data_IF_313874842012
#
_entry.id   IF_313874842012
#
_cell.length_a   1.000
_cell.length_b   1.000
_cell.length_c   1.000
_cell.angle_alpha   90.00
_cell.angle_beta   90.00
_cell.angle_gamma   90.00
#
_symmetry.space_group_name_H-M   'P 1'
#
loop_
_entity.id
_entity.type
_entity.pdbx_description
1 polymer ?
#
# COMPACT_ATOMS: atom_id res chain seq x y z
N UNK A 1 -73.12 -35.61 10.91
CA UNK A 1 -72.03 -36.29 12.47
C UNK A 1 -70.93 -36.32 11.59
N UNK A 2 -69.99 -36.00 12.02
CA UNK A 2 -69.83 -34.97 12.88
C UNK A 2 -68.53 -33.99 12.94
N UNK A 3 -68.42 -32.58 13.56
CA UNK A 3 -67.28 -31.52 13.26
C UNK A 3 -66.55 -31.57 14.84
N UNK A 4 -66.04 -30.45 14.28
CA UNK A 4 -64.90 -29.69 16.09
C UNK A 4 -64.04 -30.93 16.15
N UNK A 5 -62.92 -30.01 16.62
CA UNK A 5 -62.75 -29.19 17.11
C UNK A 5 -60.95 -29.14 17.90
N UNK A 6 -59.91 -28.28 17.18
CA UNK A 6 -58.66 -27.93 18.30
C UNK A 6 -58.22 -28.61 18.83
N UNK A 7 -56.99 -28.49 18.96
CA UNK A 7 -55.46 -27.28 19.50
C UNK A 7 -53.99 -27.55 19.73
N UNK A 8 -53.59 -26.74 18.62
CA UNK A 8 -52.19 -26.74 18.62
C UNK A 8 -51.65 -26.06 20.04
N UNK A 9 -50.95 -26.73 20.95
CA UNK A 9 -50.19 -26.04 22.01
C UNK A 9 -49.11 -25.51 22.07
N UNK A 10 -48.92 -23.96 21.65
CA UNK A 10 -47.86 -23.33 21.02
C UNK A 10 -46.68 -23.92 22.44
N UNK A 11 -45.21 -24.16 21.86
CA UNK A 11 -43.93 -23.69 22.88
C UNK A 11 -43.64 -22.78 22.44
N UNK A 12 -43.52 -21.65 22.53
CA UNK A 12 -42.43 -20.35 22.60
C UNK A 12 -41.67 -20.46 23.98
N UNK A 13 -40.29 -21.27 23.22
CA UNK A 13 -39.32 -20.82 24.39
C UNK A 13 -37.81 -20.18 22.92
N UNK A 14 -38.21 -18.62 22.97
CA UNK A 14 -36.97 -17.99 23.65
C UNK A 14 -35.04 -17.96 22.43
N UNK A 15 -35.22 -17.15 21.61
CA UNK A 15 -34.28 -16.38 21.48
C UNK A 15 -33.46 -16.63 22.49
N UNK A 16 -32.02 -17.34 21.56
CA UNK A 16 -30.54 -16.77 22.10
C UNK A 16 -30.01 -16.32 21.34
N UNK A 17 -28.85 -15.64 21.35
CA UNK A 17 -27.83 -14.74 20.94
C UNK A 17 -27.29 -15.13 19.20
N UNK A 18 -27.39 -14.29 18.69
CA UNK A 18 -27.03 -13.86 17.30
C UNK A 18 -25.46 -13.39 17.80
N UNK A 19 -25.06 -14.21 18.10
CA UNK A 19 -23.20 -13.95 17.83
C UNK A 19 -23.27 -13.94 16.27
N UNK A 20 -23.44 -12.31 16.01
CA UNK A 20 -22.86 -11.71 14.78
C UNK A 20 -21.30 -11.38 15.12
N UNK A 21 -20.21 -12.02 14.25
CA UNK A 21 -19.09 -11.56 14.06
C UNK A 21 -18.86 -10.39 13.55
N UNK A 22 -17.90 -9.49 13.42
CA UNK A 22 -17.86 -8.57 12.88
C UNK A 22 -17.95 -8.16 11.72
N UNK A 23 -18.58 -7.91 10.53
CA UNK A 23 -18.27 -8.05 9.39
C UNK A 23 -16.98 -7.41 8.83
N UNK A 24 -16.90 -7.40 7.63
CA UNK A 24 -14.91 -7.39 7.11
C UNK A 24 -14.97 -5.62 7.10
N UNK A 25 -16.22 -5.07 7.00
CA UNK A 25 -15.71 -3.40 7.01
C UNK A 25 -15.11 -3.34 8.91
N UNK A 26 -16.05 -3.50 9.80
CA UNK A 26 -15.54 -3.48 11.10
C UNK A 26 -14.25 -3.83 11.51
N UNK A 27 -13.43 -5.26 10.84
CA UNK A 27 -12.26 -5.37 11.36
C UNK A 27 -11.44 -4.36 10.62
N UNK A 28 -11.64 -4.05 9.28
CA UNK A 28 -10.79 -2.95 8.60
C UNK A 28 -10.51 -1.64 9.24
N UNK A 29 -11.67 -1.46 10.29
CA UNK A 29 -11.76 -0.12 10.81
C UNK A 29 -11.16 -0.62 12.16
N UNK A 30 -11.28 -1.57 12.76
CA UNK A 30 -10.57 -2.22 14.14
C UNK A 30 -8.79 -2.37 13.59
N UNK A 31 -8.37 -2.57 12.54
CA UNK A 31 -7.04 -2.42 11.99
C UNK A 31 -6.31 -1.46 11.81
N UNK A 32 -7.19 -0.40 11.30
CA UNK A 32 -6.55 1.14 11.69
C UNK A 32 -6.60 1.61 12.64
N UNK A 33 -7.36 1.45 13.57
CA UNK A 33 -7.80 2.11 15.33
C UNK A 33 -6.12 1.46 15.58
N UNK A 34 -5.70 -0.24 15.73
CA UNK A 34 -4.34 -0.76 16.06
C UNK A 34 -3.52 0.01 15.62
N UNK A 35 -3.68 0.33 14.26
CA UNK A 35 -2.27 0.88 14.03
C UNK A 35 -2.07 2.25 13.67
N UNK A 36 -3.00 3.24 13.82
CA UNK A 36 -3.29 4.23 14.25
C UNK A 36 -2.62 4.64 15.78
N UNK A 37 -2.98 3.90 16.47
CA UNK A 37 -2.41 4.02 18.02
C UNK A 37 -0.88 3.74 18.53
N UNK A 38 -0.72 2.46 17.63
CA UNK A 38 0.78 1.97 17.21
C UNK A 38 1.91 3.08 17.03
N UNK A 39 1.22 3.59 15.57
CA UNK A 39 2.24 4.80 15.05
C UNK A 39 2.08 5.93 15.82
N UNK A 40 0.59 6.61 16.58
CA UNK A 40 1.22 8.00 17.82
C UNK A 40 1.61 7.37 18.67
N UNK A 41 1.62 6.18 19.40
CA UNK A 41 2.14 6.28 20.34
C UNK A 41 4.07 6.18 20.01
N UNK A 42 4.47 5.87 18.49
CA UNK A 42 5.89 6.11 18.13
C UNK A 42 5.94 7.45 17.40
N UNK A 43 5.54 8.39 17.07
CA UNK A 43 5.79 9.61 17.14
C UNK A 43 5.76 10.61 18.35
N UNK A 44 4.78 10.23 19.28
CA UNK A 44 4.97 10.55 20.75
C UNK A 44 6.30 10.10 21.19
N UNK A 45 6.64 8.93 21.29
CA UNK A 45 8.23 8.69 21.76
C UNK A 45 9.49 8.94 21.01
N UNK A 46 9.19 9.74 19.62
CA UNK A 46 10.25 10.09 18.74
C UNK A 46 10.12 11.80 19.06
N UNK A 47 9.18 12.19 19.63
CA UNK A 47 8.83 13.46 19.66
C UNK A 47 8.72 14.15 18.23
N UNK A 48 7.86 13.89 17.75
CA UNK A 48 7.75 13.90 15.82
C UNK A 48 5.90 14.32 16.24
N UNK A 49 5.96 15.74 15.23
CA UNK A 49 4.69 16.26 14.81
C UNK A 49 4.48 15.52 13.58
N UNK A 50 2.62 14.97 13.72
CA UNK A 50 2.12 14.61 12.85
C UNK A 50 0.62 14.37 12.94
N UNK A 51 0.06 14.35 12.19
CA UNK A 51 -1.60 14.08 11.79
C UNK A 51 -1.38 12.62 11.35
N UNK A 52 -2.11 11.98 11.89
CA UNK A 52 -3.07 10.64 11.44
C UNK A 52 -4.09 10.51 10.77
N UNK A 53 -4.44 10.16 9.67
CA UNK A 53 -5.60 9.63 9.00
C UNK A 53 -5.45 8.12 8.79
N UNK A 54 -6.90 7.87 9.06
CA UNK A 54 -7.51 6.35 8.74
C UNK A 54 -8.39 6.56 7.63
N UNK A 55 -8.10 5.25 6.86
CA UNK A 55 -9.50 5.63 5.72
C UNK A 55 -9.19 3.42 5.19
N UNK A 56 -10.23 3.46 4.66
CA UNK A 56 -10.85 2.20 4.37
C UNK A 56 -10.57 2.21 2.52
N UNK A 57 -9.63 1.93 2.26
CA UNK A 57 -9.63 1.91 0.59
C UNK A 57 -9.33 0.20 -0.16
N UNK A 58 -10.21 -0.17 -1.45
CA UNK A 58 -9.99 -1.08 -1.85
C UNK A 58 -9.97 -2.77 -0.90
N UNK A 59 -10.43 -2.77 0.28
CA UNK A 59 -10.62 -3.62 0.59
C UNK A 59 -9.23 -3.80 2.05
N UNK A 60 -8.82 -2.80 1.84
CA UNK A 60 -7.47 -2.62 3.00
C UNK A 60 -7.26 -1.53 4.17
N UNK A 61 -6.83 -1.31 5.25
CA UNK A 61 -6.86 -0.07 5.88
C UNK A 61 -5.95 0.59 5.38
N UNK A 62 -5.95 1.70 5.36
CA UNK A 62 -4.86 2.74 4.69
C UNK A 62 -4.71 3.70 6.02
N UNK A 63 -3.28 3.76 6.55
CA UNK A 63 -3.15 5.10 7.20
C UNK A 63 -1.82 5.98 6.96
N UNK A 64 -2.10 7.46 6.62
CA UNK A 64 -1.60 8.33 6.13
C UNK A 64 -1.21 9.20 7.93
N UNK A 65 0.46 9.56 7.12
CA UNK A 65 0.69 10.32 8.37
C UNK A 65 1.44 11.73 7.59
N UNK A 66 0.75 12.90 8.06
CA UNK A 66 1.24 14.01 7.12
C UNK A 66 0.94 14.84 8.32
N UNK A 67 1.84 16.77 7.89
CA UNK A 67 1.78 18.06 8.51
C UNK A 67 2.92 17.99 9.50
N UNK A 68 4.02 16.85 9.83
CA UNK A 68 5.26 17.33 10.73
C UNK A 68 6.42 17.80 10.35
N UNK A 69 7.05 17.94 10.31
CA UNK A 69 8.33 18.85 9.92
C UNK A 69 9.56 17.97 9.61
N UNK A 70 9.34 16.38 10.85
CA UNK A 70 10.26 15.54 11.21
C UNK A 70 10.29 14.09 10.13
N UNK A 71 8.91 14.27 9.49
CA UNK A 71 8.50 12.73 9.28
C UNK A 71 9.15 12.31 7.87
N UNK A 72 10.16 13.10 7.11
CA UNK A 72 11.06 12.67 6.33
C UNK A 72 11.67 11.38 6.40
N UNK A 73 12.34 11.50 8.48
CA UNK A 73 12.96 10.67 8.78
C UNK A 73 12.29 9.05 9.18
N UNK A 74 11.20 9.45 8.69
CA UNK A 74 10.50 7.82 8.97
C UNK A 74 10.66 6.93 7.73
N UNK A 75 10.42 8.44 6.44
CA UNK A 75 10.59 8.20 4.90
C UNK A 75 11.49 7.35 4.95
N UNK A 76 12.98 7.83 5.14
CA UNK A 76 13.97 7.65 4.81
C UNK A 76 14.71 7.31 3.57
N UNK A 77 15.48 6.69 3.64
CA UNK A 77 16.24 6.57 2.02
C UNK A 77 15.52 6.09 1.04
N UNK A 78 14.94 6.27 0.08
CA UNK A 78 13.80 5.66 -0.61
C UNK A 78 12.95 4.70 -0.12
N UNK A 79 12.44 5.27 0.51
CA UNK A 79 11.35 4.63 1.71
C UNK A 79 11.60 3.51 2.51
N UNK A 80 12.45 3.40 2.38
CA UNK A 80 12.73 1.90 3.17
C UNK A 80 12.90 1.95 4.36
N UNK A 81 12.62 3.19 5.53
CA UNK A 81 12.20 3.14 6.72
C UNK A 81 10.43 3.05 6.65
N UNK A 82 9.75 3.72 6.12
CA UNK A 82 8.34 3.50 5.67
C UNK A 82 7.98 2.50 5.51
N UNK A 83 8.59 1.37 4.56
CA UNK A 83 8.18 0.17 4.42
C UNK A 83 8.79 -0.82 5.84
N UNK A 84 9.43 -0.60 6.04
CA UNK A 84 9.97 -0.83 7.77
C UNK A 84 8.74 -1.14 8.90
N UNK A 85 8.37 -0.10 8.87
CA UNK A 85 7.68 0.25 9.77
C UNK A 85 6.09 0.24 8.92
N UNK A 86 5.97 0.37 8.04
CA UNK A 86 4.28 -0.63 7.54
C UNK A 86 4.86 -2.12 8.40
N UNK A 87 5.68 -3.16 8.27
CA UNK A 87 6.05 -4.25 7.99
C UNK A 87 5.66 -4.65 9.81
N UNK A 88 5.99 -3.34 10.75
CA UNK A 88 6.11 -3.67 11.82
C UNK A 88 4.66 -3.37 12.47
N UNK A 89 4.25 -2.28 11.82
CA UNK A 89 2.52 -2.16 11.89
C UNK A 89 1.53 -3.06 11.85
N UNK A 90 1.72 -4.21 10.90
CA UNK A 90 0.86 -4.48 10.23
C UNK A 90 1.28 -5.98 11.61
N UNK A 91 2.49 -6.38 11.75
CA UNK A 91 3.05 -7.35 13.36
C UNK A 91 1.96 -6.93 14.15
N UNK A 92 2.24 -5.78 14.58
CA UNK A 92 1.15 -5.36 15.75
C UNK A 92 -0.04 -5.26 15.66
N UNK A 93 -0.23 -4.98 14.42
CA UNK A 93 -1.74 -4.96 14.14
C UNK A 93 -2.69 -6.97 14.33
N UNK A 94 -1.75 -7.85 13.46
CA UNK A 94 -1.52 -9.18 13.58
C UNK A 94 -1.40 -10.05 15.23
N UNK A 95 -0.56 -8.96 15.71
CA UNK A 95 -0.76 -9.57 17.37
C UNK A 95 -1.52 -9.82 17.84
N UNK A 96 -2.24 -8.42 17.60
CA UNK A 96 -4.12 -7.97 18.96
C UNK A 96 -5.02 -8.50 17.82
N UNK A 97 -5.13 -9.00 16.46
CA UNK A 97 -6.25 -9.40 15.80
C UNK A 97 -5.92 -10.98 15.86
N UNK A 98 -4.85 -11.71 15.51
CA UNK A 98 -4.54 -12.64 15.31
C UNK A 98 -4.51 -13.19 13.56
N UNK A 99 -4.79 -11.97 12.70
CA UNK A 99 -5.17 -12.08 11.56
C UNK A 99 -4.10 -11.49 10.61
N UNK A 100 -3.41 -11.33 9.73
CA UNK A 100 -2.55 -10.66 8.56
C UNK A 100 -3.14 -9.99 8.04
N UNK A 101 -2.88 -8.55 8.71
CA UNK A 101 -3.01 -7.47 8.22
C UNK A 101 -2.78 -7.16 6.64
N UNK A 102 -3.29 -6.59 5.63
CA UNK A 102 -3.54 -5.94 4.26
C UNK A 102 -3.07 -4.52 4.64
N UNK A 103 -2.65 -3.72 5.52
CA UNK A 103 -2.53 -2.24 6.03
C UNK A 103 -1.42 -1.45 4.92
N UNK A 104 -1.95 -0.77 4.04
CA UNK A 104 -0.72 0.30 3.84
C UNK A 104 -1.07 1.66 4.63
N UNK A 105 0.65 2.30 4.84
CA UNK A 105 1.02 3.28 4.94
C UNK A 105 1.69 4.31 4.36
N UNK A 106 1.32 5.62 4.23
CA UNK A 106 1.72 6.88 3.68
C UNK A 106 2.15 7.31 4.16
N UNK A 107 3.70 8.19 4.41
CA UNK A 107 4.08 9.19 4.99
C UNK A 107 4.13 10.21 4.19
N UNK A 108 3.54 11.72 4.43
CA UNK A 108 4.05 12.66 3.82
C UNK A 108 3.94 12.73 2.27
N UNK A 109 3.37 12.12 1.82
CA UNK A 109 2.71 11.42 0.72
C UNK A 109 3.82 10.68 -0.22
N UNK A 110 4.77 9.59 0.31
CA UNK A 110 5.65 9.63 -0.21
C UNK A 110 5.70 8.90 -1.63
N UNK A 111 4.67 7.77 -1.39
CA UNK A 111 4.30 7.00 -2.58
C UNK A 111 3.87 7.64 -3.54
N UNK A 112 3.31 8.53 -3.49
CA UNK A 112 2.59 9.74 -4.54
C UNK A 112 3.40 9.81 -5.25
N UNK A 113 4.34 10.90 -4.40
CA UNK A 113 5.69 11.76 -5.04
C UNK A 113 7.17 10.67 -5.60
N UNK A 114 6.95 9.36 -5.29
CA UNK A 114 7.70 8.03 -5.53
C UNK A 114 7.67 8.20 -6.92
N UNK A 115 5.92 7.61 -7.23
CA UNK A 115 5.95 7.32 -8.41
C UNK A 115 6.52 8.66 -9.90
N UNK A 116 5.82 9.43 -9.20
CA UNK A 116 5.94 11.10 -10.02
C UNK A 116 7.76 11.19 -10.56
N UNK A 117 8.14 10.85 -9.55
CA UNK A 117 10.01 10.88 -9.42
C UNK A 117 9.95 10.13 -10.92
N UNK A 118 9.51 8.84 -10.78
CA UNK A 118 10.08 7.79 -11.46
C UNK A 118 9.17 7.92 -12.51
N UNK A 119 8.29 8.35 -12.89
CA UNK A 119 7.84 8.79 -14.34
C UNK A 119 8.94 9.87 -15.23
N UNK A 120 9.22 10.74 -14.55
CA UNK A 120 10.17 11.46 -14.93
C UNK A 120 11.36 11.14 -15.50
N UNK A 121 11.91 10.12 -14.35
CA UNK A 121 13.02 9.35 -14.53
C UNK A 121 12.78 8.65 -15.77
N UNK A 122 11.75 8.06 -16.19
CA UNK A 122 11.42 7.30 -17.00
C UNK A 122 11.87 7.52 -18.43
N UNK A 123 10.99 8.80 -18.57
CA UNK A 123 10.60 9.59 -19.97
C UNK A 123 11.81 10.47 -19.97
N UNK A 124 12.78 11.02 -19.20
CA UNK A 124 14.08 11.71 -19.51
C UNK A 124 15.15 10.99 -19.73
N UNK A 125 15.17 9.51 -19.28
CA UNK A 125 15.82 8.98 -19.48
C UNK A 125 15.90 8.25 -20.94
N UNK A 126 14.07 8.12 -21.60
CA UNK A 126 13.82 7.72 -22.98
C UNK A 126 14.11 8.75 -23.88
N UNK A 127 13.82 10.58 -23.51
CA UNK A 127 14.29 11.23 -24.73
C UNK A 127 15.60 11.62 -24.76
N UNK A 128 16.21 11.01 -23.85
CA UNK A 128 17.87 10.94 -24.15
C UNK A 128 18.75 10.22 -24.39
N UNK A 129 18.17 8.74 -24.30
CA UNK A 129 18.36 7.73 -25.86
C UNK A 129 17.74 7.66 -26.73
N UNK A 130 16.42 8.19 -27.15
CA UNK A 130 16.38 8.43 -28.68
C UNK A 130 17.57 9.47 -28.98
N UNK A 131 17.59 10.61 -28.22
CA UNK A 131 18.38 11.95 -29.26
C UNK A 131 20.04 11.38 -29.17
N UNK A 132 20.91 10.43 -28.23
CA UNK A 132 21.63 10.07 -28.32
C UNK A 132 22.19 8.67 -29.47
N UNK A 133 20.83 7.78 -29.14
CA UNK A 133 21.48 6.52 -29.76
C UNK A 133 21.46 5.46 -29.19
N UNK A 134 22.29 6.06 -27.63
CA UNK A 134 22.97 5.43 -26.79
C UNK A 134 22.13 4.68 -25.38
N UNK A 135 22.29 2.90 -25.41
CA UNK A 135 21.46 3.05 -23.96
C UNK A 135 21.61 3.07 -23.05
N UNK A 136 20.90 3.47 -22.04
CA UNK A 136 21.29 3.79 -20.64
C UNK A 136 20.75 3.05 -19.66
N UNK A 137 21.56 2.57 -18.33
CA UNK A 137 21.08 1.57 -17.55
C UNK A 137 21.12 2.67 -16.33
N UNK A 138 19.96 1.94 -15.77
CA UNK A 138 19.51 2.99 -14.52
C UNK A 138 19.77 1.94 -13.07
N UNK A 139 19.27 2.50 -11.59
CA UNK A 139 19.53 2.44 -10.83
C UNK A 139 18.63 1.26 -10.32
N UNK A 140 19.67 0.29 -9.87
CA UNK A 140 18.69 -1.06 -8.87
C UNK A 140 16.96 -0.56 -8.15
N UNK A 141 16.04 -0.87 -8.55
CA UNK A 141 14.87 -1.07 -8.08
C UNK A 141 14.03 -1.93 -7.88
N UNK A 142 12.77 -1.81 -6.95
CA UNK A 142 11.89 -2.77 -7.33
C UNK A 142 11.15 -3.17 -7.60
N UNK A 143 10.26 -4.30 -8.26
CA UNK A 143 9.43 -4.89 -9.36
C UNK A 143 8.54 -3.42 -9.36
N UNK A 144 8.30 -3.11 -8.26
CA UNK A 144 6.82 -2.35 -8.56
C UNK A 144 7.47 -0.61 -9.37
N UNK A 145 8.45 -0.44 -8.87
CA UNK A 145 9.20 0.95 -9.15
C UNK A 145 9.27 0.42 -10.85
N UNK A 146 10.05 -0.47 -11.43
CA UNK A 146 10.09 -0.86 -12.52
C UNK A 146 9.26 -0.54 -13.46
N UNK A 147 8.28 -1.04 -12.98
CA UNK A 147 7.12 -1.63 -13.68
C UNK A 147 6.73 0.12 -13.84
N UNK A 148 6.54 1.01 -13.16
CA UNK A 148 6.45 2.94 -13.40
C UNK A 148 7.54 3.46 -14.02
N UNK A 149 8.68 2.90 -14.13
CA UNK A 149 9.68 3.32 -15.60
C UNK A 149 9.13 3.06 -16.53
N UNK A 150 8.80 1.53 -16.50
CA UNK A 150 8.60 0.34 -17.93
C UNK A 150 7.08 1.63 -18.39
N UNK A 151 6.29 1.66 -17.83
CA UNK A 151 5.22 2.42 -18.45
C UNK A 151 5.69 3.69 -18.89
N UNK A 152 6.09 4.78 -18.48
CA UNK A 152 6.72 5.66 -18.74
C UNK A 152 7.76 5.58 -20.23
N UNK A 153 8.55 4.99 -19.86
CA UNK A 153 9.53 4.66 -21.23
C UNK A 153 8.17 4.29 -22.54
N UNK A 154 7.40 3.62 -22.33
CA UNK A 154 6.85 3.20 -23.52
C UNK A 154 5.74 4.05 -24.38
N UNK A 155 5.74 5.40 -23.30
CA UNK A 155 5.07 6.46 -23.30
C UNK A 155 6.00 7.16 -24.43
N UNK A 156 7.32 7.11 -24.81
CA UNK A 156 8.18 7.79 -25.84
C UNK A 156 8.38 7.13 -27.00
N UNK A 157 7.83 7.07 -27.79
CA UNK A 157 8.29 6.91 -28.95
C UNK A 157 9.53 6.87 -29.54
N UNK A 158 10.27 5.61 -30.68
CA UNK A 158 11.71 5.56 -30.27
C UNK A 158 12.37 5.07 -28.90
N UNK A 159 11.92 4.78 -27.86
CA UNK A 159 12.95 3.89 -26.74
C UNK A 159 12.05 2.56 -26.55
N UNK A 160 12.46 1.71 -25.97
CA UNK A 160 12.14 0.36 -25.18
C UNK A 160 12.92 0.24 -24.64
N UNK A 161 12.30 -0.38 -23.48
CA UNK A 161 12.52 -0.84 -22.09
C UNK A 161 13.25 -2.14 -22.14
N UNK A 162 13.43 -3.00 -20.86
CA UNK A 162 14.22 -3.85 -20.98
C UNK A 162 14.65 -4.11 -19.25
N UNK A 163 14.03 -5.06 -18.51
CA UNK A 163 14.88 -5.33 -16.91
C UNK A 163 16.09 -6.70 -17.02
N UNK A 164 16.95 -6.14 -16.55
CA UNK A 164 18.47 -6.77 -16.54
C UNK A 164 18.78 -7.29 -14.69
N UNK A 165 19.01 -8.24 -15.16
CA UNK A 165 20.12 -8.85 -13.45
C UNK A 165 18.91 -9.27 -12.69
N UNK A 166 19.78 -9.69 -11.43
CA UNK A 166 18.93 -10.54 -10.50
C UNK A 166 18.37 -9.49 -9.23
N UNK A 167 17.66 -10.12 -8.39
CA UNK A 167 17.07 -9.68 -7.33
C UNK A 167 18.36 -9.66 -6.25
N UNK A 168 18.75 -8.48 -5.25
CA UNK A 168 17.92 -6.95 -5.55
C UNK A 168 18.91 -5.72 -6.12
N UNK A 169 20.12 -6.68 -7.33
CA UNK A 169 20.56 -5.61 -8.88
C UNK A 169 20.08 -5.72 -9.66
N UNK A 170 18.57 -5.75 -9.59
CA UNK A 170 17.78 -5.81 -10.97
C UNK A 170 17.67 -4.47 -11.58
N UNK A 171 17.46 -4.02 -12.38
CA UNK A 171 17.10 -2.59 -12.79
C UNK A 171 16.60 -2.64 -14.25
N UNK A 172 16.17 -1.22 -15.21
CA UNK A 172 15.79 -1.65 -15.90
C UNK A 172 17.03 -0.52 -17.06
N UNK A 173 16.87 -0.66 -18.04
CA UNK A 173 17.38 -0.46 -19.40
C UNK A 173 17.03 0.10 -20.26
N UNK A 174 17.09 1.02 -20.62
CA UNK A 174 16.47 1.95 -21.89
C UNK A 174 17.17 1.87 -23.08
N UNK A 175 16.56 1.69 -23.74
CA UNK A 175 17.31 1.07 -25.75
C UNK A 175 16.54 1.94 -26.24
N UNK A 176 17.14 2.53 -27.77
CA UNK A 176 16.56 2.75 -28.80
C UNK A 176 15.97 1.82 -29.46
N UNK A 177 14.73 2.48 -29.98
CA UNK A 177 14.53 1.55 -29.93
C UNK A 177 13.94 1.59 -32.11
N UNK A 178 14.94 0.78 -32.60
CA UNK A 178 15.31 0.63 -33.88
C UNK A 178 14.33 0.01 -34.65
N UNK A 179 13.48 0.57 -35.13
CA UNK A 179 12.54 0.20 -36.53
C UNK A 179 13.46 0.93 -37.77
N UNK A 180 14.27 -0.51 -37.94
CA UNK A 180 14.84 -0.82 -39.39
C UNK A 180 13.99 0.17 -40.88
#
# INVERSE_FOLDING_TARGET
MMSETVEAIETEEKSGDEQSGPTGAELLVQEGDIAGDYLERLLDLLDYDGDIDLDVEAGRAVVSIDGGDDLEKLVGNRGQVLEALQELTRLAVQQETGTRSRLMLDIAGWRAGRREELRELGRSTAETVVSTGEKVRLQPMSPFERKVVHDAVAEVEGARSESEGEEPKRRVVVLPDDED
#
